data_IF_274304488429
#
_entry.id   IF_274304488429
#
_cell.length_a   1.000
_cell.length_b   1.000
_cell.length_c   1.000
_cell.angle_alpha   90.00
_cell.angle_beta   90.00
_cell.angle_gamma   90.00
#
_symmetry.space_group_name_H-M   'P 1'
#
loop_
_entity.id
_entity.type
_entity.pdbx_description
1 polymer ?
#
# COMPACT_ATOMS: atom_id res chain seq x y z
N UNK A 1 -3.12 -1.71 28.02
CA UNK A 1 -2.58 -0.66 27.53
C UNK A 1 -2.30 -1.66 26.42
N UNK A 2 -2.93 -1.40 24.88
CA UNK A 2 -2.44 -1.83 23.30
C UNK A 2 -1.06 -1.38 23.28
N UNK A 3 -0.32 -2.44 22.59
CA UNK A 3 0.76 -2.38 22.62
C UNK A 3 1.24 -1.30 21.33
N UNK A 4 1.94 -0.24 20.95
CA UNK A 4 2.55 0.59 19.90
C UNK A 4 1.50 1.61 19.74
N UNK A 5 0.94 1.74 20.60
CA UNK A 5 0.25 3.12 20.65
C UNK A 5 0.75 4.22 21.39
N UNK A 6 1.43 5.20 21.00
CA UNK A 6 1.49 6.53 21.50
C UNK A 6 0.75 7.35 22.48
N UNK A 7 1.28 7.44 23.22
CA UNK A 7 0.87 8.22 24.63
C UNK A 7 -0.42 9.11 24.79
N UNK A 8 0.20 10.17 23.78
CA UNK A 8 -0.88 11.35 23.32
C UNK A 8 -2.27 10.29 22.75
N UNK A 9 -2.16 9.81 21.89
CA UNK A 9 -3.37 8.97 21.36
C UNK A 9 -4.03 7.95 22.35
N UNK A 10 -3.93 7.51 23.13
CA UNK A 10 -4.53 7.18 24.08
C UNK A 10 -6.13 7.40 24.15
N UNK A 11 -6.51 8.39 24.53
CA UNK A 11 -7.47 9.32 25.02
C UNK A 11 -8.59 8.73 23.95
N UNK A 12 -8.29 8.66 22.47
CA UNK A 12 -9.08 8.65 21.63
C UNK A 12 -9.44 6.89 20.69
N UNK A 13 -8.20 6.35 20.89
CA UNK A 13 -8.46 5.00 20.32
C UNK A 13 -8.91 4.24 21.15
N UNK A 14 -8.85 3.92 22.47
CA UNK A 14 -9.46 3.65 23.34
C UNK A 14 -11.05 3.55 24.11
N UNK A 15 -11.85 4.07 23.28
CA UNK A 15 -12.70 5.07 23.86
C UNK A 15 -13.52 3.73 23.05
N UNK A 16 -14.41 2.65 23.76
CA UNK A 16 -15.65 2.27 23.59
C UNK A 16 -16.32 2.32 22.19
N UNK A 17 -16.31 1.89 21.23
CA UNK A 17 -17.42 2.26 19.38
C UNK A 17 -16.36 2.84 18.97
N UNK A 18 -14.55 3.08 19.09
CA UNK A 18 -13.79 3.31 18.16
C UNK A 18 -13.40 2.48 17.23
N UNK A 19 -13.91 2.44 16.02
CA UNK A 19 -13.26 2.03 14.41
C UNK A 19 -12.27 2.10 14.18
N UNK A 20 -11.15 1.95 13.72
CA UNK A 20 -9.87 1.91 13.11
C UNK A 20 -9.82 1.66 11.86
N UNK A 21 -9.81 1.80 10.69
CA UNK A 21 -9.66 1.82 9.25
C UNK A 21 -8.34 1.66 8.69
N UNK A 22 -7.64 0.62 8.42
CA UNK A 22 -6.33 0.75 8.42
C UNK A 22 -6.22 0.40 6.17
N UNK A 23 -6.00 1.41 5.59
CA UNK A 23 -5.55 1.35 4.31
C UNK A 23 -4.95 0.27 3.99
N UNK A 24 -4.42 -0.21 2.93
CA UNK A 24 -3.37 -0.85 2.59
C UNK A 24 -3.13 -1.55 0.93
N UNK A 25 -1.78 -1.23 0.74
CA UNK A 25 -1.61 -1.14 -1.16
C UNK A 25 -0.57 -2.24 -0.64
N UNK A 26 -1.27 -3.26 -2.47
CA UNK A 26 -0.04 -3.99 -2.34
C UNK A 26 1.14 -3.67 -3.27
N UNK A 27 2.32 -3.61 -2.72
CA UNK A 27 3.40 -2.76 -2.86
C UNK A 27 4.09 -3.65 -4.46
N UNK A 28 3.59 -5.18 -3.92
CA UNK A 28 4.63 -5.73 -5.14
C UNK A 28 3.61 -5.22 -6.35
N UNK A 29 2.48 -5.99 -6.24
CA UNK A 29 1.76 -5.33 -7.58
C UNK A 29 2.09 -4.34 -8.36
N UNK A 30 2.17 -3.07 -7.73
CA UNK A 30 2.73 -1.89 -8.12
C UNK A 30 4.23 -1.93 -8.59
N UNK A 31 4.84 -2.71 -7.65
CA UNK A 31 6.44 -2.25 -8.60
C UNK A 31 6.42 -3.53 -9.77
N UNK A 32 5.93 -4.07 -9.84
CA UNK A 32 5.92 -5.21 -11.03
C UNK A 32 5.30 -4.44 -12.02
N UNK A 33 4.52 -3.39 -11.61
CA UNK A 33 3.48 -2.77 -12.87
C UNK A 33 4.49 -1.56 -13.33
N UNK A 34 5.54 -1.06 -12.14
CA UNK A 34 6.53 -0.21 -12.76
C UNK A 34 7.51 -0.65 -13.59
N UNK A 35 8.29 -2.07 -13.49
CA UNK A 35 8.88 -2.76 -14.60
C UNK A 35 8.09 -2.51 -15.68
N UNK A 36 7.13 -3.13 -15.93
CA UNK A 36 6.56 -3.01 -17.38
C UNK A 36 5.93 -1.83 -17.64
N UNK A 37 6.05 -0.58 -17.11
CA UNK A 37 5.94 0.76 -18.00
C UNK A 37 7.09 1.09 -18.38
N UNK A 38 8.38 0.88 -17.48
CA UNK A 38 9.66 1.30 -17.78
C UNK A 38 10.08 0.22 -19.10
N UNK A 39 9.93 -0.86 -19.10
CA UNK A 39 9.83 -1.96 -20.18
C UNK A 39 9.35 -1.39 -21.41
N UNK A 40 8.09 -0.85 -21.90
CA UNK A 40 7.55 -0.16 -23.19
C UNK A 40 8.61 -0.06 -23.87
N UNK A 41 8.43 0.41 -25.44
CA UNK A 41 9.24 0.10 -26.36
C UNK A 41 9.75 1.80 -26.61
N UNK A 42 8.77 2.79 -25.77
CA UNK A 42 9.24 3.83 -26.01
C UNK A 42 10.27 4.56 -23.93
N UNK A 43 10.33 3.79 -23.71
CA UNK A 43 11.25 3.87 -22.13
C UNK A 43 12.56 3.23 -22.32
N UNK A 44 12.16 1.52 -22.33
CA UNK A 44 13.35 0.82 -22.36
C UNK A 44 14.25 0.97 -21.28
N UNK A 45 14.45 1.21 -20.15
CA UNK A 45 15.37 1.21 -19.26
C UNK A 45 15.91 0.27 -18.82
N UNK A 46 17.53 0.54 -18.60
CA UNK A 46 18.68 -0.57 -17.94
C UNK A 46 18.52 -0.69 -16.75
N UNK A 47 17.90 -1.16 -15.71
CA UNK A 47 18.06 -1.34 -14.29
C UNK A 47 19.30 -1.35 -14.08
N UNK A 48 19.69 -1.00 -12.83
CA UNK A 48 21.05 -1.66 -12.55
C UNK A 48 20.97 -1.40 -10.89
N UNK A 49 21.79 -2.63 -10.28
CA UNK A 49 21.98 -2.62 -8.96
C UNK A 49 23.02 -1.97 -8.46
N UNK A 50 22.83 -1.25 -7.68
CA UNK A 50 23.83 0.15 -7.44
C UNK A 50 24.44 -0.49 -6.43
N UNK A 51 24.03 -1.76 -5.19
CA UNK A 51 24.73 -2.64 -4.14
C UNK A 51 25.71 -3.46 -4.09
N UNK A 52 25.24 -3.88 -5.57
CA UNK A 52 26.66 -4.64 -6.04
C UNK A 52 27.00 -4.09 -7.62
N UNK A 53 28.08 -3.04 -7.80
CA UNK A 53 28.70 -2.66 -8.61
C UNK A 53 27.78 -2.06 -10.30
N UNK A 54 26.65 -1.73 -9.78
CA UNK A 54 26.04 -0.97 -11.32
C UNK A 54 25.64 -2.66 -11.93
N UNK A 55 25.20 -3.54 -11.51
CA UNK A 55 24.93 -5.26 -12.11
C UNK A 55 24.09 -4.80 -12.77
N UNK A 56 23.59 -4.97 -14.04
CA UNK A 56 21.87 -5.41 -14.43
C UNK A 56 21.36 -6.17 -13.80
N UNK A 57 19.99 -6.91 -13.21
CA UNK A 57 19.98 -7.60 -12.22
C UNK A 57 18.80 -8.84 -13.47
N UNK A 58 19.70 -9.74 -13.76
CA UNK A 58 19.55 -10.73 -14.55
C UNK A 58 18.91 -10.27 -15.88
N UNK A 59 19.11 -8.90 -16.55
CA UNK A 59 19.04 -8.11 -17.95
C UNK A 59 20.20 -8.02 -18.67
N UNK A 60 21.34 -9.02 -18.28
CA UNK A 60 22.52 -8.12 -19.49
C UNK A 60 22.40 -8.76 -21.15
N UNK A 61 21.82 -10.32 -21.37
CA UNK A 61 21.31 -10.74 -22.26
C UNK A 61 20.49 -10.05 -22.85
N UNK A 62 19.52 -9.34 -22.36
CA UNK A 62 18.72 -8.31 -23.09
C UNK A 62 19.23 -6.99 -23.83
N UNK A 63 19.88 -6.28 -22.58
CA UNK A 63 20.69 -5.41 -23.20
C UNK A 63 21.58 -5.74 -24.67
N UNK A 64 22.41 -6.86 -24.62
CA UNK A 64 22.85 -7.68 -25.75
C UNK A 64 22.35 -7.88 -27.09
N UNK A 65 21.06 -8.07 -26.84
CA UNK A 65 19.41 -8.06 -27.80
C UNK A 65 19.16 -6.90 -28.33
N UNK A 66 19.52 -5.59 -27.96
CA UNK A 66 18.77 -4.53 -28.06
C UNK A 66 17.81 -3.80 -27.51
N UNK A 67 16.72 -5.37 -26.67
CA UNK A 67 15.63 -4.54 -26.39
C UNK A 67 15.85 -3.73 -24.87
N UNK A 68 16.88 -3.70 -24.42
CA UNK A 68 16.64 -2.49 -23.49
C UNK A 68 18.02 -1.65 -23.61
N UNK A 69 18.01 -0.86 -23.19
CA UNK A 69 18.84 0.63 -23.61
C UNK A 69 19.88 1.06 -22.71
N UNK A 70 21.38 0.62 -22.93
CA UNK A 70 22.50 0.22 -22.28
C UNK A 70 22.59 1.92 -21.09
N UNK A 71 22.40 2.43 -22.12
CA UNK A 71 22.63 4.41 -21.87
C UNK A 71 21.90 4.98 -20.27
N UNK A 72 20.74 4.15 -20.62
CA UNK A 72 19.34 4.94 -20.28
C UNK A 72 19.58 4.17 -18.53
N UNK A 73 20.24 4.12 -17.58
CA UNK A 73 20.37 3.71 -16.35
C UNK A 73 19.16 4.13 -15.54
N UNK A 74 18.97 3.22 -14.28
CA UNK A 74 18.50 3.56 -13.48
C UNK A 74 18.32 2.89 -12.71
N UNK A 75 19.14 3.00 -11.29
CA UNK A 75 19.37 2.35 -9.90
C UNK A 75 18.02 1.94 -9.31
N UNK A 76 18.53 0.16 -8.99
CA UNK A 76 16.93 -0.45 -8.62
C UNK A 76 16.31 0.67 -7.10
N UNK A 77 17.32 1.00 -6.28
CA UNK A 77 16.83 1.56 -5.06
C UNK A 77 15.96 3.23 -5.81
N UNK A 78 16.30 3.63 -6.35
CA UNK A 78 15.56 4.74 -6.79
C UNK A 78 15.04 4.76 -7.93
N UNK A 79 14.33 3.73 -8.61
CA UNK A 79 13.56 3.09 -8.95
C UNK A 79 12.04 2.93 -8.12
N UNK A 80 12.49 2.29 -6.92
CA UNK A 80 11.15 1.78 -5.40
C UNK A 80 11.20 3.08 -5.17
N UNK A 81 11.86 4.08 -4.58
CA UNK A 81 11.79 4.91 -4.09
C UNK A 81 11.03 6.36 -5.05
N UNK A 82 10.99 6.15 -6.06
CA UNK A 82 9.99 6.87 -6.72
C UNK A 82 8.58 6.44 -6.94
N UNK A 83 8.47 5.03 -6.91
CA UNK A 83 7.07 4.89 -6.93
C UNK A 83 6.34 5.00 -5.38
N UNK A 84 7.24 4.54 -4.38
CA UNK A 84 7.09 4.70 -2.89
C UNK A 84 6.04 5.91 -2.57
N UNK A 85 6.78 6.94 -3.79
CA UNK A 85 5.76 8.46 -3.37
C UNK A 85 4.59 8.34 -4.27
N UNK A 86 4.00 7.53 -4.70
CA UNK A 86 3.08 7.25 -5.67
C UNK A 86 1.46 6.70 -4.80
N UNK A 87 2.71 5.63 -3.98
CA UNK A 87 1.87 4.70 -2.82
C UNK A 87 1.07 5.51 -1.68
N UNK A 88 2.14 6.21 -1.60
CA UNK A 88 2.01 7.13 -0.07
C UNK A 88 0.58 7.95 -0.68
N UNK A 89 0.76 8.79 -1.88
CA UNK A 89 -0.55 9.76 -2.34
C UNK A 89 -1.81 8.46 -2.34
N UNK A 90 -1.68 7.71 -3.06
CA UNK A 90 -2.82 6.56 -3.08
C UNK A 90 -3.34 6.47 -1.44
N UNK A 91 -2.89 6.03 -0.59
CA UNK A 91 -3.37 6.18 0.49
C UNK A 91 -3.67 7.02 1.43
N UNK A 92 -2.96 8.26 0.88
CA UNK A 92 -3.00 9.56 2.07
C UNK A 92 -4.74 9.80 1.37
N UNK A 93 -4.68 9.85 -0.38
CA UNK A 93 -6.23 9.99 -0.73
C UNK A 93 -7.49 9.15 -0.14
N UNK A 94 -6.96 8.35 -0.09
CA UNK A 94 -8.04 7.05 0.68
C UNK A 94 -8.50 7.71 1.79
N UNK A 95 -7.36 7.98 2.77
CA UNK A 95 -7.59 8.42 4.02
C UNK A 95 -8.35 9.58 4.34
N UNK A 96 -8.41 10.74 3.30
CA UNK A 96 -8.85 12.12 2.87
C UNK A 96 -10.30 11.80 2.25
N UNK A 97 -10.50 11.02 2.07
CA UNK A 97 -11.86 10.47 1.60
C UNK A 97 -12.77 9.78 2.25
N UNK A 98 -11.94 9.18 3.34
CA UNK A 98 -12.77 8.51 4.34
C UNK A 98 -12.96 9.69 5.73
N UNK A 99 -12.13 10.98 5.63
CA UNK A 99 -11.99 11.32 6.81
C UNK A 99 -13.56 12.98 6.22
N UNK A 100 -13.30 13.03 4.54
CA UNK A 100 -14.71 13.20 4.47
C UNK A 100 -16.20 12.73 4.80
N UNK A 101 -16.15 11.59 4.44
CA UNK A 101 -17.24 10.34 4.56
C UNK A 101 -17.74 10.35 6.25
N UNK A 102 -16.64 10.65 7.09
CA UNK A 102 -17.25 10.53 8.13
C UNK A 102 -17.94 12.41 8.79
N UNK A 103 -16.78 13.49 8.11
CA UNK A 103 -18.30 14.43 8.52
C UNK A 103 -19.15 14.72 7.86
N UNK A 104 -19.23 13.81 6.69
CA UNK A 104 -20.82 13.79 5.55
C UNK A 104 -21.92 13.05 7.09
N UNK A 105 -21.35 12.20 7.27
CA UNK A 105 -21.96 10.95 8.32
C UNK A 105 -21.97 11.54 9.86
N UNK A 106 -21.70 12.71 9.95
CA UNK A 106 -21.55 12.78 11.48
C UNK A 106 -20.75 13.00 12.26
N UNK A 107 -19.71 11.42 11.96
CA UNK A 107 -18.80 10.90 13.09
C UNK A 107 -17.65 12.07 13.10
N UNK A 108 -17.24 11.77 14.18
CA UNK A 108 -15.69 12.18 14.26
C UNK A 108 -14.81 11.53 13.83
N UNK A 109 -13.80 11.92 13.65
CA UNK A 109 -12.34 10.64 13.02
C UNK A 109 -11.51 11.64 12.63
N UNK A 110 -10.29 11.19 12.68
CA UNK A 110 -9.25 11.97 11.84
C UNK A 110 -8.01 10.44 10.99
N UNK A 111 -6.92 11.24 10.54
CA UNK A 111 -6.06 10.26 10.30
C UNK A 111 -5.19 10.71 11.34
N UNK A 112 -4.44 9.61 12.03
CA UNK A 112 -3.35 9.28 12.49
C UNK A 112 -2.26 8.18 12.22
N UNK A 113 -0.97 8.28 13.18
CA UNK A 113 -0.03 7.61 12.64
C UNK A 113 0.22 7.13 14.27
N UNK A 114 -0.37 6.96 15.02
CA UNK A 114 -0.06 6.78 16.21
C UNK A 114 0.22 5.00 16.93
N UNK A 115 -0.01 4.44 15.44
CA UNK A 115 0.06 2.44 15.61
C UNK A 115 1.51 2.50 15.15
N UNK A 116 2.20 1.60 15.83
CA UNK A 116 3.00 0.55 15.15
C UNK A 116 2.61 -0.19 14.16
N UNK A 117 3.16 -0.12 12.90
CA UNK A 117 1.89 -1.13 11.88
C UNK A 117 2.64 -2.83 11.80
N UNK A 118 3.95 -3.17 12.62
CA UNK A 118 3.96 -4.22 12.64
C UNK A 118 3.12 -5.17 13.81
N UNK A 119 2.51 -4.10 14.80
CA UNK A 119 1.92 -4.97 15.82
C UNK A 119 0.63 -5.18 15.06
N UNK A 120 0.23 -4.27 14.73
CA UNK A 120 -1.25 -4.37 14.05
C UNK A 120 -1.35 -5.30 13.21
N UNK A 121 -0.27 -5.57 12.11
CA UNK A 121 -0.43 -6.24 11.44
C UNK A 121 -0.13 -8.14 12.01
N UNK A 122 0.36 -8.40 13.20
CA UNK A 122 0.42 -9.63 13.79
C UNK A 122 2.01 -9.88 13.54
N UNK A 123 2.92 -9.22 13.28
CA UNK A 123 4.49 -9.55 12.99
C UNK A 123 5.38 -9.55 14.45
N UNK A 124 4.74 -9.68 15.31
CA UNK A 124 4.87 -9.98 16.65
C UNK A 124 4.50 -11.41 17.26
N UNK A 125 5.21 -11.94 18.43
CA UNK A 125 4.57 -13.45 18.72
C UNK A 125 3.79 -12.60 19.68
N UNK A 126 3.90 -11.61 20.46
CA UNK A 126 3.05 -11.37 21.72
C UNK A 126 1.88 -10.52 21.66
N UNK A 127 1.59 -10.39 20.09
CA UNK A 127 0.20 -10.15 19.81
C UNK A 127 0.03 -10.61 18.54
N UNK A 128 -1.53 -11.38 18.48
CA UNK A 128 -2.13 -11.37 17.34
C UNK A 128 -2.41 -10.55 15.92
N UNK A 129 -2.55 -9.33 16.07
CA UNK A 129 -2.99 -8.68 15.24
C UNK A 129 -3.72 -9.02 14.38
N UNK A 130 -4.17 -8.62 12.85
CA UNK A 130 -4.69 -8.88 11.53
C UNK A 130 -4.25 -10.17 11.21
N UNK A 131 -3.31 -11.41 11.91
CA UNK A 131 -3.00 -12.27 10.93
C UNK A 131 -1.99 -12.50 9.97
N UNK A 132 -1.07 -11.30 9.12
CA UNK A 132 -0.65 -11.17 8.42
C UNK A 132 0.57 -11.80 8.32
N UNK A 133 0.59 -12.78 7.19
CA UNK A 133 2.19 -13.05 7.33
C UNK A 133 3.86 -11.98 7.43
N UNK A 134 4.56 -12.24 7.86
CA UNK A 134 5.78 -11.79 7.65
C UNK A 134 6.87 -12.70 7.26
N UNK A 135 7.75 -12.40 6.33
CA UNK A 135 8.92 -12.99 5.47
C UNK A 135 10.05 -11.97 6.12
N UNK A 136 11.05 -13.05 6.89
CA UNK A 136 12.21 -12.55 7.26
C UNK A 136 13.44 -12.25 6.38
N UNK A 137 14.05 -11.50 5.60
CA UNK A 137 15.16 -11.82 4.60
C UNK A 137 16.54 -12.27 5.62
N UNK A 138 17.04 -13.26 4.55
CA UNK A 138 18.07 -13.55 5.25
C UNK A 138 19.57 -13.05 3.62
N UNK A 139 19.40 -11.78 4.57
CA UNK A 139 20.79 -11.16 3.06
C UNK A 139 22.02 -11.44 3.18
N UNK A 140 22.19 -12.21 2.56
CA UNK A 140 23.96 -12.88 3.05
C UNK A 140 24.88 -11.53 2.97
N UNK A 141 25.95 -11.50 4.33
CA UNK A 141 26.35 -10.41 4.84
C UNK A 141 26.02 -9.46 5.20
N UNK A 142 24.92 -9.52 5.89
CA UNK A 142 24.30 -8.12 6.73
C UNK A 142 24.12 -8.69 8.00
N UNK A 143 25.01 -7.52 8.67
CA UNK A 143 25.28 -7.52 10.58
C UNK A 143 24.17 -7.02 11.15
N UNK A 144 22.88 -6.41 10.47
CA UNK A 144 22.08 -5.48 11.12
C UNK A 144 20.73 -6.85 11.51
N UNK A 145 19.81 -6.17 12.50
CA UNK A 145 18.61 -6.45 13.08
C UNK A 145 17.61 -7.02 11.60
N UNK A 146 17.58 -8.20 11.56
CA UNK A 146 16.48 -8.62 10.08
C UNK A 146 15.03 -7.79 10.27
N UNK A 147 14.63 -7.33 8.93
CA UNK A 147 13.98 -6.34 9.18
C UNK A 147 12.29 -7.17 8.35
N UNK A 148 11.53 -7.41 9.15
CA UNK A 148 10.53 -8.72 8.43
C UNK A 148 9.41 -7.89 7.91
N UNK A 149 8.98 -8.07 6.61
CA UNK A 149 7.82 -7.09 5.88
C UNK A 149 6.79 -7.96 5.89
N UNK A 150 6.15 -7.24 6.03
CA UNK A 150 3.94 -8.01 5.53
C UNK A 150 4.61 -8.42 4.34
N UNK A 151 3.83 -10.39 4.34
CA UNK A 151 3.95 -10.08 2.76
C UNK A 151 2.27 -10.55 2.37
N UNK A 152 1.61 -9.96 2.93
CA UNK A 152 0.08 -10.50 3.29
C UNK A 152 -0.93 -11.70 4.08
N UNK A 153 -2.30 -11.91 3.83
CA UNK A 153 -2.99 -12.40 4.61
C UNK A 153 -3.91 -13.55 3.64
N UNK A 154 -3.63 -14.81 4.32
CA UNK A 154 -3.74 -15.49 3.62
C UNK A 154 -5.54 -15.45 3.07
N UNK A 155 -5.79 -15.90 1.67
CA UNK A 155 -7.55 -15.61 1.19
C UNK A 155 -7.99 -14.40 1.19
N UNK A 156 -6.90 -13.11 1.73
CA UNK A 156 -7.76 -11.76 1.96
C UNK A 156 -6.44 -10.44 0.71
N UNK A 157 -5.57 -10.99 1.30
CA UNK A 157 -4.64 -9.47 0.82
C UNK A 157 -3.04 -10.33 0.38
N UNK A 158 -3.02 -11.31 -0.79
CA UNK A 158 -1.97 -12.24 -0.76
C UNK A 158 -1.20 -11.15 -1.63
N UNK A 159 -0.08 -11.06 -1.47
CA UNK A 159 0.95 -9.71 -2.85
C UNK A 159 1.59 -10.91 -3.32
N UNK A 160 1.85 -10.52 -4.23
CA UNK A 160 2.55 -10.79 -5.98
C UNK A 160 4.12 -11.64 -5.63
N UNK A 161 3.76 -12.01 -4.72
CA UNK A 161 5.35 -12.63 -4.04
C UNK A 161 5.65 -13.64 -3.65
N UNK A 162 6.71 -14.74 -3.24
CA UNK A 162 6.73 -15.91 -2.75
C UNK A 162 6.12 -15.85 -1.24
N UNK A 163 5.35 -15.89 -0.14
CA UNK A 163 5.35 -17.76 -0.42
C UNK A 163 3.79 -18.25 -0.95
N UNK A 164 3.16 -16.58 -1.80
CA UNK A 164 2.01 -16.85 -2.34
C UNK A 164 1.93 -17.76 -3.49
N UNK A 165 3.02 -17.14 -4.61
CA UNK A 165 3.64 -18.04 -5.50
C UNK A 165 4.85 -18.67 -5.31
N UNK A 166 4.93 -19.50 -5.86
CA UNK A 166 6.38 -20.25 -6.15
C UNK A 166 7.79 -19.65 -6.19
N UNK A 167 7.28 -18.95 -7.29
CA UNK A 167 8.71 -17.85 -7.08
C UNK A 167 8.21 -16.39 -8.34
N UNK A 168 8.60 -15.36 -7.58
CA UNK A 168 8.48 -14.14 -8.77
C UNK A 168 8.37 -14.37 -10.38
N UNK A 169 9.00 -15.30 -11.03
CA UNK A 169 8.26 -15.36 -12.63
C UNK A 169 6.72 -15.67 -12.91
N UNK A 170 6.38 -16.74 -11.61
CA UNK A 170 5.11 -17.14 -11.67
C UNK A 170 4.08 -15.75 -11.22
N UNK A 171 5.13 -15.08 -10.35
CA UNK A 171 3.92 -14.14 -9.58
C UNK A 171 3.60 -12.47 -10.69
N UNK A 172 4.56 -12.49 -11.94
CA UNK A 172 4.91 -11.28 -12.31
C UNK A 172 3.82 -11.98 -13.35
N UNK A 173 3.39 -12.98 -13.69
CA UNK A 173 2.82 -13.33 -15.14
C UNK A 173 1.46 -13.77 -14.10
N UNK A 174 0.90 -14.55 -13.15
CA UNK A 174 -0.26 -14.06 -12.38
C UNK A 174 -0.92 -12.67 -12.10
N UNK A 175 0.31 -11.61 -11.99
CA UNK A 175 -0.44 -10.25 -12.36
C UNK A 175 -0.92 -9.94 -13.33
N UNK A 176 0.05 -10.03 -14.72
CA UNK A 176 -0.45 -9.73 -15.70
C UNK A 176 -1.10 -10.48 -16.38
N UNK A 177 -1.58 -11.42 -16.09
CA UNK A 177 -2.88 -12.21 -16.67
C UNK A 177 -4.33 -11.86 -15.60
N UNK A 178 -3.71 -11.22 -14.52
CA UNK A 178 -5.02 -10.37 -13.48
C UNK A 178 -5.65 -9.28 -14.01
N UNK A 179 -4.49 -8.59 -14.67
CA UNK A 179 -4.62 -7.26 -15.51
C UNK A 179 -5.26 -7.34 -16.31
N UNK A 180 -5.01 -8.10 -17.48
CA UNK A 180 -5.94 -8.60 -18.61
C UNK A 180 -7.01 -9.44 -17.98
N UNK A 181 -7.56 -9.78 -17.38
CA UNK A 181 -8.48 -10.33 -17.36
C UNK A 181 -9.62 -9.41 -16.91
N UNK A 182 -9.33 -8.21 -15.95
CA UNK A 182 -9.60 -7.55 -15.67
C UNK A 182 -10.60 -5.92 -16.37
N UNK A 183 -9.47 -6.04 -17.41
CA UNK A 183 -9.84 -5.30 -18.80
C UNK A 183 -10.68 -6.02 -19.62
N UNK A 184 -10.41 -7.13 -20.17
CA UNK A 184 -11.79 -7.83 -21.02
C UNK A 184 -13.15 -8.20 -20.01
N UNK A 185 -12.65 -8.21 -18.45
CA UNK A 185 -14.59 -8.72 -18.48
C UNK A 185 -15.36 -7.28 -18.30
N UNK A 186 -14.78 -5.79 -18.87
CA UNK A 186 -15.41 -4.49 -18.88
C UNK A 186 -16.07 -4.31 -17.62
N UNK A 187 -14.46 -4.42 -16.31
CA UNK A 187 -15.33 -3.92 -15.29
C UNK A 187 -14.89 -2.33 -14.82
N UNK A 188 -13.90 -2.02 -15.55
CA UNK A 188 -13.63 -0.75 -15.42
C UNK A 188 -14.68 0.51 -16.08
N UNK A 189 -14.65 1.41 -15.12
CA UNK A 189 -15.65 2.08 -14.84
C UNK A 189 -15.49 3.14 -16.71
N UNK A 190 -15.17 2.98 -17.38
CA UNK A 190 -15.54 3.41 -19.25
C UNK A 190 -16.67 3.51 -19.86
N UNK A 191 -16.75 4.54 -19.83
CA UNK A 191 -18.09 4.90 -20.91
C UNK A 191 -17.98 4.08 -22.74
N UNK A 192 -16.60 4.27 -22.89
CA UNK A 192 -16.68 2.91 -23.65
C UNK A 192 -15.18 2.01 -23.43
N UNK A 193 -15.53 0.71 -22.51
CA UNK A 193 -14.62 -0.33 -22.61
C UNK A 193 -13.77 -0.47 -23.26
N UNK A 194 -14.16 -0.96 -24.53
CA UNK A 194 -13.96 -1.56 -25.71
C UNK A 194 -12.99 -0.71 -26.82
N UNK A 195 -13.00 0.82 -26.95
CA UNK A 195 -12.33 1.53 -27.54
C UNK A 195 -10.84 1.54 -26.41
N UNK A 196 -10.91 1.99 -25.18
CA UNK A 196 -10.39 1.56 -24.41
C UNK A 196 -8.88 0.82 -24.61
N UNK A 197 -9.83 -0.50 -24.74
CA UNK A 197 -8.86 -1.62 -24.27
C UNK A 197 -8.40 -1.38 -25.63
N UNK A 198 -8.97 -1.26 -26.92
CA UNK A 198 -8.13 -1.34 -28.32
C UNK A 198 -7.08 -0.68 -28.17
N UNK A 199 -6.86 0.89 -27.58
CA UNK A 199 -5.91 1.54 -26.99
C UNK A 199 -4.66 1.04 -26.06
N UNK A 200 -4.68 0.07 -25.50
CA UNK A 200 -3.62 0.07 -24.82
C UNK A 200 -2.93 -1.83 -24.55
N UNK A 201 -1.36 -1.19 -25.50
CA UNK A 201 -0.88 -2.00 -25.70
C UNK A 201 -0.34 -3.12 -24.71
N UNK A 202 -0.54 -4.41 -24.61
CA UNK A 202 -0.14 -5.50 -23.97
C UNK A 202 1.44 -5.66 -24.18
N UNK A 203 2.15 -6.02 -23.11
CA UNK A 203 3.56 -6.03 -22.95
C UNK A 203 3.54 -7.50 -23.48
N UNK A 204 5.00 -7.36 -24.63
CA UNK A 204 5.20 -8.67 -25.21
C UNK A 204 5.72 -9.36 -24.90
N UNK A 205 6.23 -10.97 -25.08
CA UNK A 205 6.17 -11.88 -24.46
C UNK A 205 8.13 -11.90 -23.28
N UNK A 206 8.92 -10.77 -24.50
CA UNK A 206 10.49 -10.35 -24.18
C UNK A 206 9.92 -9.64 -23.06
N UNK A 207 8.94 -8.77 -22.98
CA UNK A 207 8.96 -7.32 -22.03
C UNK A 207 8.64 -7.95 -20.91
N UNK A 208 7.40 -9.42 -20.89
CA UNK A 208 7.16 -10.28 -19.76
C UNK A 208 8.32 -10.99 -19.04
N UNK A 209 8.99 -11.51 -20.00
CA UNK A 209 10.29 -12.00 -19.59
C UNK A 209 11.73 -11.33 -18.90
N UNK A 210 11.55 -9.95 -19.40
CA UNK A 210 12.93 -8.82 -19.02
C UNK A 210 12.59 -8.48 -17.26
N UNK A 211 10.92 -8.63 -17.25
CA UNK A 211 10.03 -8.49 -15.94
C UNK A 211 10.55 -9.21 -14.52
N UNK A 212 10.25 -10.53 -15.10
CA UNK A 212 10.73 -11.45 -14.24
C UNK A 212 11.70 -11.73 -14.06
N UNK A 213 12.33 -11.72 -15.09
CA UNK A 213 14.46 -11.67 -14.95
C UNK A 213 14.46 -10.37 -13.86
N UNK A 214 13.98 -9.11 -14.08
CA UNK A 214 14.50 -8.57 -12.77
C UNK A 214 13.68 -8.69 -11.47
N UNK A 215 12.67 -8.91 -11.51
CA UNK A 215 11.85 -9.46 -10.40
C UNK A 215 12.52 -10.18 -9.25
N UNK A 216 12.88 -11.34 -10.16
CA UNK A 216 13.55 -12.63 -9.95
C UNK A 216 15.10 -12.72 -8.79
N UNK A 217 15.65 -11.79 -10.07
CA UNK A 217 17.05 -10.95 -9.63
C UNK A 217 16.75 -10.19 -8.14
N UNK A 218 15.56 -9.19 -8.07
CA UNK A 218 15.43 -8.74 -6.81
C UNK A 218 15.17 -9.79 -5.60
N UNK A 219 14.04 -10.59 -5.72
CA UNK A 219 14.48 -11.56 -4.86
C UNK A 219 15.00 -12.32 -4.18
N UNK A 220 16.05 -13.41 -5.43
CA UNK A 220 16.85 -13.97 -4.95
C UNK A 220 18.36 -13.47 -4.03
N UNK A 221 18.20 -12.28 -4.54
CA UNK A 221 19.24 -11.46 -4.07
C UNK A 221 19.22 -10.66 -2.73
N UNK A 222 18.02 -10.27 -2.32
CA UNK A 222 17.68 -9.52 -1.06
C UNK A 222 16.70 -10.03 -0.24
N UNK A 223 15.96 -10.96 -0.93
CA UNK A 223 15.54 -12.07 0.01
C UNK A 223 13.95 -11.59 0.10
N UNK A 224 13.26 -10.53 -0.37
CA UNK A 224 11.84 -9.91 -0.44
C UNK A 224 11.87 -9.09 -1.79
N UNK A 225 10.58 -9.27 -1.63
CA UNK A 225 10.33 -8.26 -3.01
C UNK A 225 8.83 -7.43 -2.63
N UNK A 226 8.96 -6.44 -2.66
CA UNK A 226 10.33 -5.07 -2.90
C UNK A 226 11.25 -4.91 -2.23
N UNK A 227 12.58 -5.15 -2.84
CA UNK A 227 13.12 -4.97 -1.66
C UNK A 227 13.58 -3.61 -0.74
N UNK A 228 13.82 -2.25 -1.31
CA UNK A 228 13.81 -1.15 -0.76
C UNK A 228 12.94 -0.15 0.24
N UNK A 229 11.68 -0.91 -0.68
CA UNK A 229 10.44 -0.12 -0.01
C UNK A 229 9.99 -0.85 1.25
N UNK A 230 9.80 -0.27 2.35
CA UNK A 230 9.09 -0.92 3.41
C UNK A 230 7.68 -0.52 3.64
N UNK A 231 7.62 -1.77 3.41
CA UNK A 231 5.52 -1.63 3.19
C UNK A 231 5.15 -0.93 4.55
N UNK A 232 6.13 -1.31 5.72
CA UNK A 232 5.38 -0.76 6.75
C UNK A 232 5.75 0.75 7.35
N UNK A 233 6.52 1.29 6.46
CA UNK A 233 7.21 2.24 6.72
C UNK A 233 5.67 3.79 6.51
N UNK A 234 4.85 3.59 6.26
CA UNK A 234 3.73 4.58 5.95
C UNK A 234 2.39 3.25 6.85
N UNK A 235 2.34 5.09 8.11
CA UNK A 235 1.34 4.38 9.38
C UNK A 235 -0.02 4.87 9.23
N UNK A 236 -0.38 5.31 8.32
CA UNK A 236 -1.61 6.11 8.32
C UNK A 236 -3.16 5.37 8.36
N UNK A 237 -3.33 5.64 9.55
CA UNK A 237 -4.98 5.27 9.52
C UNK A 237 -6.00 6.05 9.81
N UNK A 238 -7.13 5.91 9.58
CA UNK A 238 -8.30 6.57 9.31
C UNK A 238 -9.23 5.97 10.97
N UNK A 239 -9.25 6.79 12.24
CA UNK A 239 -10.24 6.51 13.35
C UNK A 239 -11.67 6.89 13.03
N UNK A 240 -12.54 6.30 13.20
CA UNK A 240 -13.88 6.63 13.15
C UNK A 240 -14.59 6.55 14.83
N UNK A 241 -15.18 7.49 15.40
CA UNK A 241 -16.30 7.32 16.43
C UNK A 241 -17.20 8.00 16.41
N UNK A 242 -18.71 8.08 17.19
CA UNK A 242 -19.55 9.03 17.46
C UNK A 242 -18.78 10.50 18.36
N UNK A 243 -18.99 11.12 18.08
CA UNK A 243 -18.33 12.42 19.20
C UNK A 243 -18.99 12.14 20.71
N UNK A 244 -17.82 12.44 21.63
CA UNK A 244 -17.95 12.76 22.33
C UNK A 244 -18.25 14.05 23.21
N UNK A 245 -19.45 14.82 22.87
CA UNK A 245 -19.82 15.97 23.03
C UNK A 245 -19.17 16.26 24.71
N UNK A 246 -19.16 15.76 25.37
CA UNK A 246 -18.49 16.15 27.14
C UNK A 246 -16.79 16.28 26.85
N UNK A 247 -16.49 15.46 26.16
CA UNK A 247 -14.89 15.89 26.02
C UNK A 247 -14.68 17.02 24.82
N UNK A 248 -15.28 17.17 23.59
CA UNK A 248 -15.38 18.22 22.61
C UNK A 248 -15.86 19.43 23.62
N UNK A 249 -16.78 19.96 24.51
CA UNK A 249 -16.97 20.74 24.71
C UNK A 249 -15.90 21.34 25.80
N UNK A 250 -15.31 20.36 26.33
CA UNK A 250 -14.62 21.15 27.77
C UNK A 250 -13.18 21.75 26.97
N UNK A 251 -12.45 20.59 25.99
CA UNK A 251 -11.47 20.84 25.21
C UNK A 251 -11.35 21.55 24.07
N UNK A 252 -12.69 21.42 23.57
CA UNK A 252 -12.54 22.82 22.21
C UNK A 252 -12.85 23.81 22.16
N UNK A 253 -12.91 24.87 21.12
CA UNK A 253 -13.68 26.19 21.05
C UNK A 253 -15.26 25.57 20.53
N UNK A 254 -16.09 26.78 20.74
CA UNK A 254 -17.42 26.90 20.29
C UNK A 254 -17.08 27.15 18.40
N UNK A 255 -17.95 26.16 17.91
CA UNK A 255 -17.95 26.10 16.46
C UNK A 255 -16.95 24.56 15.92
N UNK A 256 -16.19 24.01 16.78
CA UNK A 256 -16.08 22.89 16.57
C UNK A 256 -16.70 21.52 15.58
N UNK A 257 -17.82 21.83 15.71
CA UNK A 257 -18.94 21.17 15.43
C UNK A 257 -19.57 21.87 14.21
N UNK A 258 -19.59 20.79 13.32
CA UNK A 258 -20.14 21.29 12.14
C UNK A 258 -21.75 21.11 11.83
N UNK A 259 -22.54 21.54 10.91
CA UNK A 259 -23.95 21.23 10.64
C UNK A 259 -24.58 19.93 10.80
N UNK A 260 -23.50 19.31 9.91
CA UNK A 260 -23.56 17.56 9.74
C UNK A 260 -23.69 17.17 11.01
N UNK A 261 -22.65 17.30 11.84
CA UNK A 261 -22.64 16.84 13.11
C UNK A 261 -24.16 16.61 13.73
N UNK A 262 -24.51 17.66 13.77
CA UNK A 262 -25.85 18.43 14.12
C UNK A 262 -26.64 17.90 13.99
N UNK A 263 -27.38 17.69 12.27
CA UNK A 263 -28.00 16.42 11.20
C UNK A 263 -27.69 15.29 12.46
N UNK A 264 -26.67 14.63 12.33
CA UNK A 264 -26.82 13.16 12.46
C UNK A 264 -26.95 12.79 14.21
N UNK A 265 -26.79 13.57 15.23
CA UNK A 265 -27.67 13.92 16.38
C UNK A 265 -29.50 13.89 16.12
N UNK A 266 -29.72 14.69 15.57
CA UNK A 266 -30.82 14.85 15.62
C UNK A 266 -31.92 13.60 15.07
N UNK A 267 -31.05 12.95 13.50
CA UNK A 267 -31.50 11.96 13.11
C UNK A 267 -30.78 10.69 13.86
N UNK A 268 -30.26 10.67 14.60
CA UNK A 268 -30.02 9.27 15.11
C UNK A 268 -30.03 8.91 16.60
N UNK A 269 -29.72 10.18 17.30
CA UNK A 269 -30.20 10.44 18.90
C UNK A 269 -31.16 10.99 19.18
N UNK A 270 -32.39 10.76 18.78
CA UNK A 270 -33.32 11.82 19.14
C UNK A 270 -33.43 11.56 20.43
N UNK A 271 -32.90 10.82 21.16
CA UNK A 271 -33.09 10.92 22.73
C UNK A 271 -32.16 11.84 23.61
N UNK A 272 -31.34 12.03 22.82
CA UNK A 272 -30.35 13.23 23.64
C UNK A 272 -30.83 14.53 23.14
N UNK A 273 -31.23 15.41 24.18
CA UNK A 273 -31.31 17.10 24.20
C UNK A 273 -30.24 17.53 22.99
N UNK A 274 -30.79 18.37 22.19
CA UNK A 274 -29.95 18.59 21.14
C UNK A 274 -28.44 19.94 21.72
N UNK A 275 -27.37 18.94 21.42
CA UNK A 275 -26.13 19.61 22.47
C UNK A 275 -25.71 21.00 21.89
N UNK A 276 -26.50 21.47 20.87
CA UNK A 276 -25.86 22.80 19.88
C UNK A 276 -27.25 24.04 20.30
N UNK A 277 -28.05 23.65 21.16
CA UNK A 277 -29.68 24.67 20.90
C UNK A 277 -28.74 24.70 22.57
N UNK A 278 -28.99 26.20 22.84
CA UNK A 278 -27.92 26.45 24.42
C UNK A 278 -29.28 27.15 24.78
#
# INVERSE_FOLDING_TARGET
RPPGIASHNLWNVNKPGTTVFMPVTDLSACIINLYYFYMRPDHRFNFVDELHGMKPPGTAGWIKKGFIDEGKKMPLIEAELRFANGFIAEQSFMGQNMALALQTLGLGGWLFSGFASMFMLGGTPFFRGLGFRFATPKIKGETGNPNPVAVGRDGLFEAFCPPYYKDMGEAVEALNDLKWRNWESHTMPYKNPEGVIQEIERPSKEEIQIVKDICSYVYDTYGRFPAFSDPMFLRFMVQAHHLDLDFYNEYYPEGAYTENHRNHFKLWHPEIPDPFEK
#
